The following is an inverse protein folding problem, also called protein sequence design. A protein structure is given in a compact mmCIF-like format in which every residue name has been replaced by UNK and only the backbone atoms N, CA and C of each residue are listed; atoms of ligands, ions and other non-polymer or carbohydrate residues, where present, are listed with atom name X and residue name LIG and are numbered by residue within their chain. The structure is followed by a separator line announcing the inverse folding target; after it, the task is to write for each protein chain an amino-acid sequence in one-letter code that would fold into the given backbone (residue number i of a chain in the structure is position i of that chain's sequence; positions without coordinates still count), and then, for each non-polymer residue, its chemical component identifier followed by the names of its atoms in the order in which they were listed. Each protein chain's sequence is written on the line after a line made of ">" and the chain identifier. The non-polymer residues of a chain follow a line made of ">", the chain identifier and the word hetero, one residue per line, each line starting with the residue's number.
data_IF_574101687153
#
_entry.id   IF_574101687153
#
_cell.length_a   1.000
_cell.length_b   1.000
_cell.length_c   1.000
_cell.angle_alpha   90.00
_cell.angle_beta   90.00
_cell.angle_gamma   90.00
#
_symmetry.space_group_name_H-M   'P 1'
#
loop_
_entity.id
_entity.type
_entity.pdbx_description
1 polymer ?
#
# COMPACT_ATOMS: atom_id res chain seq x y z
N UNK A 1 -2.69 -2.96 -50.68
CA UNK A 1 -3.29 -4.18 -49.50
C UNK A 1 -2.78 -3.95 -48.27
N UNK A 2 -3.25 -2.57 -47.73
CA UNK A 2 -2.69 -2.01 -46.73
C UNK A 2 -4.64 -2.28 -46.17
N UNK A 3 -4.33 -2.78 -44.94
CA UNK A 3 -5.41 -3.06 -44.02
C UNK A 3 -4.69 -2.30 -42.58
N UNK A 4 -5.88 -1.34 -42.67
CA UNK A 4 -6.10 -0.80 -41.22
C UNK A 4 -6.26 -2.29 -40.06
N UNK A 5 -5.42 -2.06 -39.16
CA UNK A 5 -5.78 -2.54 -37.35
C UNK A 5 -4.88 -1.85 -36.60
N UNK A 6 -5.32 -0.57 -35.92
CA UNK A 6 -5.25 0.18 -35.14
C UNK A 6 -6.62 0.51 -34.65
N UNK A 7 -7.00 -0.18 -33.34
CA UNK A 7 -7.62 0.46 -32.75
C UNK A 7 -8.13 -1.15 -31.21
N UNK A 8 -7.68 -1.63 -30.93
CA UNK A 8 -7.63 -2.59 -29.83
C UNK A 8 -7.30 -2.71 -28.33
N UNK A 9 -6.45 -1.81 -28.64
CA UNK A 9 -5.57 -2.14 -27.48
C UNK A 9 -5.66 -1.25 -26.01
N UNK A 10 -6.85 -0.15 -26.20
CA UNK A 10 -6.86 0.44 -24.58
C UNK A 10 -8.36 0.18 -24.67
N UNK A 11 -8.80 -1.24 -24.57
CA UNK A 11 -10.26 -1.52 -24.35
C UNK A 11 -10.54 -1.28 -22.66
N UNK A 12 -9.62 -1.77 -21.54
CA UNK A 12 -9.45 -1.66 -20.65
C UNK A 12 -9.48 -0.53 -19.66
N UNK A 13 -9.09 0.78 -20.33
CA UNK A 13 -8.65 2.01 -20.06
C UNK A 13 -9.79 2.50 -20.35
N UNK A 14 -10.68 2.50 -21.78
CA UNK A 14 -11.74 2.86 -22.57
C UNK A 14 -12.76 2.28 -21.66
N UNK A 15 -13.13 1.14 -21.23
CA UNK A 15 -13.98 0.40 -20.52
C UNK A 15 -14.13 1.28 -18.80
N UNK A 16 -12.85 1.77 -18.39
CA UNK A 16 -13.27 2.46 -17.10
C UNK A 16 -13.87 4.29 -17.72
N UNK A 17 -13.58 4.50 -18.78
CA UNK A 17 -14.10 5.74 -19.22
C UNK A 17 -15.51 6.06 -20.06
N UNK A 18 -15.78 5.01 -20.43
CA UNK A 18 -17.27 5.16 -21.35
C UNK A 18 -18.45 5.10 -20.70
N UNK A 19 -18.17 4.29 -19.74
CA UNK A 19 -19.45 4.25 -18.51
C UNK A 19 -19.40 5.68 -17.40
N UNK A 20 -18.48 6.30 -17.61
CA UNK A 20 -18.82 7.70 -16.55
C UNK A 20 -19.12 8.84 -17.30
N UNK A 21 -19.91 8.56 -18.85
CA UNK A 21 -20.77 9.63 -18.90
C UNK A 21 -22.26 9.41 -19.09
N UNK A 22 -22.62 10.28 -18.41
CA UNK A 22 -24.15 10.84 -18.39
C UNK A 22 -25.07 9.19 -18.64
N UNK A 23 -25.57 8.77 -17.97
CA UNK A 23 -26.90 8.28 -17.89
C UNK A 23 -28.13 8.49 -17.59
N UNK A 24 -28.25 9.42 -18.78
CA UNK A 24 -29.76 10.22 -19.28
C UNK A 24 -30.64 8.98 -19.35
N UNK A 25 -31.74 8.64 -18.40
CA UNK A 25 -33.06 7.82 -18.92
C UNK A 25 -33.98 8.04 -20.17
N UNK A 26 -34.08 7.68 -21.50
CA UNK A 26 -34.93 8.23 -22.89
C UNK A 26 -35.71 6.83 -22.14
N UNK A 27 -37.14 7.38 -21.50
CA UNK A 27 -38.21 6.74 -22.24
C UNK A 27 -39.31 7.50 -22.69
N UNK A 28 -39.44 6.20 -23.81
CA UNK A 28 -40.66 6.26 -24.34
C UNK A 28 -41.05 7.46 -25.18
N UNK A 29 -41.71 6.99 -26.62
CA UNK A 29 -43.15 7.01 -27.34
C UNK A 29 -43.47 8.92 -27.49
N UNK A 30 -43.41 9.14 -29.12
CA UNK A 30 -43.89 9.19 -29.56
C UNK A 30 -44.19 9.49 -31.08
N UNK A 31 -45.13 9.67 -31.94
CA UNK A 31 -44.93 9.18 -33.72
C UNK A 31 -45.17 10.87 -34.77
N UNK A 32 -44.73 10.68 -35.77
CA UNK A 32 -44.33 11.85 -36.07
C UNK A 32 -45.52 12.54 -37.20
N UNK A 33 -45.82 13.69 -36.56
CA UNK A 33 -46.83 14.41 -38.08
C UNK A 33 -45.69 15.40 -38.69
N UNK A 34 -46.10 15.92 -40.06
CA UNK A 34 -45.65 16.69 -41.16
C UNK A 34 -45.53 18.21 -41.24
N UNK A 35 -44.81 18.79 -41.54
CA UNK A 35 -44.94 19.43 -42.98
C UNK A 35 -44.57 20.91 -42.04
N UNK A 36 -44.60 22.07 -43.71
CA UNK A 36 -44.80 23.23 -44.09
C UNK A 36 -43.67 24.44 -43.16
N UNK A 37 -42.41 25.10 -44.55
CA UNK A 37 -42.22 25.77 -45.15
C UNK A 37 -42.15 27.43 -44.83
N UNK A 38 -42.08 27.84 -45.40
CA UNK A 38 -41.43 29.44 -45.48
C UNK A 38 -40.34 30.04 -44.95
N UNK A 39 -40.19 31.18 -44.74
CA UNK A 39 -39.28 32.16 -46.05
C UNK A 39 -39.40 33.23 -46.18
N UNK A 40 -37.69 33.82 -45.93
CA UNK A 40 -37.81 35.28 -46.43
C UNK A 40 -37.70 36.29 -44.72
N UNK A 41 -36.82 37.36 -44.41
CA UNK A 41 -35.65 38.12 -45.55
C UNK A 41 -35.26 38.98 -44.56
N UNK A 42 -34.33 39.23 -44.94
CA UNK A 42 -33.27 41.16 -44.79
C UNK A 42 -33.61 42.06 -43.62
N UNK A 43 -32.51 42.31 -42.82
CA UNK A 43 -31.35 43.31 -43.66
C UNK A 43 -30.53 43.70 -42.71
N UNK A 44 -29.03 44.59 -43.15
CA UNK A 44 -28.39 45.09 -42.45
C UNK A 44 -28.33 46.80 -42.84
N UNK A 45 -27.77 47.95 -42.69
CA UNK A 45 -26.13 47.94 -42.23
C UNK A 45 -26.15 49.49 -41.00
N UNK A 46 -24.09 49.21 -41.10
CA UNK A 46 -23.86 50.37 -40.90
C UNK A 46 -23.61 51.07 -39.18
N UNK A 47 -22.54 51.56 -39.11
CA UNK A 47 -21.19 51.49 -39.76
C UNK A 47 -20.13 52.85 -38.72
N UNK A 48 -19.10 52.53 -38.68
CA UNK A 48 -18.17 53.53 -38.18
C UNK A 48 -17.99 53.94 -36.59
N UNK A 49 -16.61 53.52 -36.35
CA UNK A 49 -15.03 53.49 -36.45
C UNK A 49 -14.11 53.95 -35.74
N UNK A 50 -12.63 53.42 -35.95
CA UNK A 50 -11.54 54.21 -35.46
C UNK A 50 -11.22 54.68 -34.71
N UNK A 51 -9.63 55.09 -33.88
CA UNK A 51 -8.55 54.78 -34.38
C UNK A 51 -7.56 55.12 -33.23
N UNK A 52 -6.94 53.92 -32.58
CA UNK A 52 -5.08 53.73 -32.83
C UNK A 52 -4.62 55.66 -31.76
N UNK A 53 -3.46 55.04 -30.98
CA UNK A 53 -2.24 55.80 -30.84
C UNK A 53 -1.37 55.39 -30.17
N UNK A 54 0.05 55.07 -30.45
CA UNK A 54 1.13 55.14 -29.35
C UNK A 54 2.06 56.37 -28.61
N UNK A 55 2.32 55.21 -27.89
CA UNK A 55 4.13 55.93 -28.07
C UNK A 55 4.73 55.73 -26.42
N UNK A 56 5.87 55.02 -26.07
CA UNK A 56 6.53 55.19 -25.26
C UNK A 56 7.44 55.98 -24.23
N UNK A 57 8.38 55.80 -23.50
CA UNK A 57 9.73 56.23 -22.39
C UNK A 57 9.10 56.35 -20.78
N UNK A 58 10.00 55.79 -19.79
CA UNK A 58 11.46 55.73 -19.75
C UNK A 58 11.87 55.64 -18.42
N UNK A 59 12.99 55.00 -18.28
CA UNK A 59 13.61 54.98 -17.22
C UNK A 59 13.70 55.26 -15.38
N UNK A 60 14.50 54.47 -14.84
CA UNK A 60 15.60 55.02 -14.00
C UNK A 60 14.59 54.77 -12.53
N UNK A 61 15.38 54.62 -10.92
CA UNK A 61 16.41 54.20 -9.97
C UNK A 61 16.07 54.17 -9.04
N UNK A 62 16.96 52.88 -8.58
CA UNK A 62 17.63 52.62 -7.05
C UNK A 62 17.32 53.53 -6.02
N UNK A 63 17.63 52.86 -4.76
CA UNK A 63 17.62 53.04 -3.70
C UNK A 63 17.02 54.26 -2.65
N UNK A 64 16.90 53.04 -1.52
CA UNK A 64 17.06 53.58 -0.07
C UNK A 64 16.66 52.94 0.95
N UNK A 65 17.46 51.96 1.93
CA UNK A 65 17.10 52.17 3.20
C UNK A 65 18.08 52.65 4.37
N UNK A 66 17.72 53.39 5.05
CA UNK A 66 18.44 53.21 6.53
C UNK A 66 17.48 53.42 7.87
N UNK A 67 18.06 53.25 8.95
CA UNK A 67 17.84 53.74 10.25
C UNK A 67 16.32 52.57 10.80
N UNK A 68 16.38 52.36 12.00
CA UNK A 68 17.33 51.72 13.04
C UNK A 68 16.57 51.86 14.38
N UNK A 69 16.58 50.63 15.32
CA UNK A 69 17.40 50.44 16.43
C UNK A 69 16.87 51.43 17.71
N UNK A 70 16.98 50.37 18.46
CA UNK A 70 16.58 50.63 19.63
C UNK A 70 15.28 49.45 20.31
N UNK A 71 14.90 48.67 21.29
CA UNK A 71 16.27 48.45 22.31
C UNK A 71 15.88 48.30 23.69
N UNK A 72 16.34 48.03 24.81
CA UNK A 72 15.86 47.71 26.53
C UNK A 72 14.81 46.62 26.80
N UNK A 73 15.10 45.80 27.97
CA UNK A 73 14.83 44.86 28.24
C UNK A 73 14.29 45.38 29.61
N UNK A 74 13.26 44.74 30.46
CA UNK A 74 13.19 44.40 31.74
C UNK A 74 12.45 43.29 32.29
N UNK A 75 13.16 42.63 33.52
CA UNK A 75 12.69 41.17 34.40
C UNK A 75 11.78 41.24 34.46
N UNK A 76 11.42 40.44 35.65
CA UNK A 76 10.80 39.82 37.01
C UNK A 76 9.20 39.62 36.86
N UNK A 77 8.86 38.76 37.68
CA UNK A 77 8.90 37.68 38.45
C UNK A 77 7.95 37.50 39.34
N UNK A 78 7.09 35.90 39.90
CA UNK A 78 6.60 35.53 40.98
C UNK A 78 5.23 35.78 40.69
N UNK A 79 3.98 34.94 41.21
CA UNK A 79 3.83 33.73 41.99
C UNK A 79 2.24 33.14 42.61
N UNK A 80 2.11 32.44 42.79
CA UNK A 80 0.90 31.74 43.62
C UNK A 80 -0.42 31.29 42.68
N UNK A 81 -1.08 30.49 43.21
CA UNK A 81 -1.12 29.33 44.21
C UNK A 81 -2.59 28.78 44.20
N UNK A 82 -2.41 27.72 44.69
CA UNK A 82 -3.76 27.00 45.37
C UNK A 82 -5.36 26.43 44.83
N UNK A 83 -6.29 26.02 44.79
CA UNK A 83 -6.21 24.57 45.68
C UNK A 83 -7.47 23.99 45.16
N UNK A 84 -7.56 22.54 45.12
CA UNK A 84 -8.79 21.40 44.54
C UNK A 84 -8.46 20.15 44.91
N UNK A 85 -8.74 19.65 46.25
CA UNK A 85 -8.95 18.58 47.32
C UNK A 85 -10.19 17.65 46.65
N UNK A 86 -10.03 16.47 46.99
CA UNK A 86 -11.21 15.75 47.12
C UNK A 86 -11.43 14.29 46.40
N UNK A 87 -11.23 13.32 46.27
CA UNK A 87 -12.44 12.42 46.15
C UNK A 87 -11.79 10.87 45.38
N UNK A 88 -11.48 9.86 46.28
CA UNK A 88 -11.77 8.75 46.19
C UNK A 88 -11.70 7.44 45.55
N UNK A 89 -11.34 6.39 45.92
CA UNK A 89 -11.29 4.73 46.16
C UNK A 89 -10.07 4.00 45.21
N UNK A 90 -9.87 3.21 45.96
CA UNK A 90 -9.82 2.00 46.88
C UNK A 90 -9.70 0.78 46.78
N UNK A 91 -7.77 1.01 46.92
CA UNK A 91 -7.31 -0.70 46.95
C UNK A 91 -7.81 -1.77 48.22
N UNK A 92 -8.00 -3.03 47.76
CA UNK A 92 -7.88 -4.22 48.87
C UNK A 92 -7.14 -4.79 48.66
N UNK A 93 -6.28 -5.04 49.70
CA UNK A 93 -5.68 -5.95 50.69
C UNK A 93 -4.51 -5.62 51.12
N UNK A 94 -4.95 -5.22 52.62
CA UNK A 94 -4.15 -5.52 53.69
C UNK A 94 -4.12 -6.17 54.48
N UNK A 95 -3.38 -7.32 54.67
CA UNK A 95 -3.00 -8.14 56.00
C UNK A 95 -1.58 -8.82 55.66
N UNK A 96 -0.59 -8.85 56.24
CA UNK A 96 -0.44 -7.98 57.86
C UNK A 96 0.44 -9.47 58.45
N UNK A 97 1.27 -8.83 59.36
CA UNK A 97 2.14 -9.86 60.19
C UNK A 97 3.59 -10.07 60.15
N UNK A 98 4.45 -9.49 61.12
CA UNK A 98 5.79 -10.07 61.48
C UNK A 98 5.14 -10.81 62.46
N UNK A 99 7.23 -11.80 61.91
CA UNK A 99 7.66 -12.18 63.15
C UNK A 99 8.45 -13.17 63.03
N UNK A 100 9.62 -13.38 62.96
CA UNK A 100 10.67 -14.32 62.81
C UNK A 100 11.00 -14.97 64.53
N UNK A 101 11.08 -16.87 64.23
CA UNK A 101 11.87 -17.44 64.98
C UNK A 101 12.29 -18.93 64.07
N UNK A 102 13.62 -19.18 64.47
CA UNK A 102 14.27 -20.30 63.93
C UNK A 102 13.88 -21.12 65.22
N UNK A 103 13.27 -22.96 64.20
CA UNK A 103 13.89 -24.04 65.15
C UNK A 103 14.05 -25.35 64.05
N UNK A 104 15.11 -26.45 63.68
CA UNK A 104 15.34 -27.57 63.06
C UNK A 104 13.82 -28.68 63.73
N UNK A 105 13.83 -29.55 62.26
CA UNK A 105 13.47 -31.06 62.48
C UNK A 105 12.36 -31.79 61.49
N UNK A 106 13.22 -32.50 60.78
CA UNK A 106 12.24 -33.54 59.82
C UNK A 106 11.76 -34.67 61.02
N UNK A 107 11.45 -35.51 60.71
CA UNK A 107 10.38 -36.25 59.71
C UNK A 107 8.91 -36.85 59.69
N UNK A 108 8.16 -36.89 58.53
CA UNK A 108 7.45 -37.83 58.67
C UNK A 108 5.57 -37.62 57.68
N UNK A 109 5.34 -37.99 56.79
CA UNK A 109 4.12 -38.96 56.21
C UNK A 109 2.93 -37.87 56.28
N UNK A 110 2.18 -37.31 55.50
CA UNK A 110 1.17 -37.95 55.21
C UNK A 110 0.07 -36.87 54.02
N UNK A 111 -0.13 -37.30 53.07
CA UNK A 111 -1.33 -37.20 52.00
C UNK A 111 -1.83 -35.73 52.10
N UNK A 112 -2.45 -34.99 50.89
CA UNK A 112 -3.12 -33.94 50.20
C UNK A 112 -2.88 -33.20 49.46
N UNK A 113 -3.64 -34.35 48.08
CA UNK A 113 -3.34 -34.54 46.71
C UNK A 113 -4.30 -33.12 46.41
N UNK A 114 -3.73 -32.08 45.65
CA UNK A 114 -4.47 -31.17 44.42
C UNK A 114 -4.12 -31.99 42.78
N UNK A 115 -5.57 -32.40 42.87
CA UNK A 115 -5.57 -32.90 41.34
C UNK A 115 -5.34 -32.03 40.29
N UNK A 116 -4.66 -32.17 39.36
CA UNK A 116 -4.73 -30.78 37.96
C UNK A 116 -3.15 -30.50 37.61
N UNK A 117 -2.24 -31.45 37.63
CA UNK A 117 -0.66 -31.54 37.16
C UNK A 117 -0.37 -32.38 36.33
N UNK A 118 -0.53 -34.03 36.55
CA UNK A 118 0.02 -34.74 36.29
C UNK A 118 -0.61 -35.44 34.56
N UNK A 119 -1.65 -35.07 34.16
CA UNK A 119 -1.94 -35.42 32.61
C UNK A 119 -1.70 -33.92 31.69
N UNK A 120 -0.64 -33.81 31.78
CA UNK A 120 0.17 -32.54 30.69
C UNK A 120 0.96 -32.95 30.67
N UNK A 121 1.98 -33.63 31.12
CA UNK A 121 3.24 -33.68 31.64
C UNK A 121 3.76 -35.13 30.92
N UNK A 122 2.48 -35.80 31.15
CA UNK A 122 2.63 -37.44 31.07
C UNK A 122 2.50 -37.57 29.19
N UNK A 123 1.52 -36.69 28.96
CA UNK A 123 1.49 -36.66 27.06
C UNK A 123 2.61 -36.23 26.52
N UNK A 124 3.37 -35.49 27.09
CA UNK A 124 4.81 -34.69 26.61
C UNK A 124 6.02 -35.93 26.50
N UNK A 125 6.11 -36.69 27.47
CA UNK A 125 7.32 -37.81 27.70
C UNK A 125 6.47 -39.10 27.10
N UNK A 126 5.08 -39.53 26.28
CA UNK A 126 4.86 -40.41 25.34
C UNK A 126 5.39 -40.29 24.04
N UNK A 127 6.17 -38.66 23.79
CA UNK A 127 6.20 -38.42 22.46
C UNK A 127 7.83 -38.87 22.26
N UNK A 128 8.51 -38.79 22.99
CA UNK A 128 9.69 -38.52 23.10
C UNK A 128 10.79 -39.89 23.85
N UNK A 129 10.35 -41.04 22.84
CA UNK A 129 11.34 -41.93 22.51
C UNK A 129 12.18 -42.41 21.27
N UNK A 130 12.84 -41.39 20.90
CA UNK A 130 13.38 -41.83 19.75
C UNK A 130 14.66 -41.07 19.56
N UNK A 131 15.89 -42.52 19.71
CA UNK A 131 17.24 -42.63 19.58
C UNK A 131 18.10 -41.44 18.87
N UNK A 132 19.09 -40.64 19.39
CA UNK A 132 19.94 -39.22 18.61
C UNK A 132 19.93 -39.50 17.46
N UNK A 133 20.03 -38.52 16.24
CA UNK A 133 20.92 -38.45 15.16
C UNK A 133 20.62 -36.76 15.05
N UNK A 134 21.65 -36.35 15.08
CA UNK A 134 22.02 -35.24 14.93
C UNK A 134 22.65 -34.80 13.49
N UNK A 135 21.38 -34.32 13.00
CA UNK A 135 21.72 -33.66 11.79
C UNK A 135 20.08 -33.49 10.49
N UNK A 136 20.09 -32.15 10.55
CA UNK A 136 19.51 -31.72 9.20
C UNK A 136 17.82 -31.67 9.39
N UNK A 137 16.99 -31.47 10.38
CA UNK A 137 15.41 -31.94 10.84
C UNK A 137 14.94 -29.99 11.03
N UNK A 138 15.11 -29.30 9.86
CA UNK A 138 14.29 -28.00 10.13
C UNK A 138 13.57 -27.89 8.71
N UNK A 139 13.50 -29.31 7.65
CA UNK A 139 13.01 -28.51 6.74
C UNK A 139 11.63 -29.25 6.43
N UNK A 140 10.56 -29.32 7.21
CA UNK A 140 9.63 -29.69 7.32
C UNK A 140 8.47 -28.96 6.37
N UNK A 141 8.70 -29.17 5.31
CA UNK A 141 8.09 -28.64 3.65
C UNK A 141 6.83 -28.35 4.21
N UNK A 142 5.74 -27.43 4.40
CA UNK A 142 4.70 -26.84 4.41
C UNK A 142 3.90 -27.33 3.65
N UNK A 143 3.21 -28.53 3.88
CA UNK A 143 2.48 -29.09 2.67
C UNK A 143 0.72 -28.44 3.13
N UNK A 144 0.84 -27.42 2.05
CA UNK A 144 -0.62 -26.41 1.76
C UNK A 144 -1.12 -26.98 0.40
N UNK A 145 -2.18 -27.54 0.38
CA UNK A 145 -3.00 -27.76 -1.08
C UNK A 145 -3.43 -26.45 -1.32
N UNK A 146 -2.87 -25.11 -1.50
CA UNK A 146 -3.08 -23.82 -1.53
C UNK A 146 -1.58 -23.60 -2.60
N UNK A 147 -2.31 -22.76 -4.22
CA UNK A 147 -1.43 -22.87 -4.93
C UNK A 147 -0.55 -21.80 -4.61
N UNK A 148 0.87 -21.63 -5.01
CA UNK A 148 2.03 -20.32 -4.60
C UNK A 148 3.01 -19.45 -6.07
N UNK A 149 2.79 -18.45 -5.77
CA UNK A 149 3.47 -18.03 -6.43
C UNK A 149 4.64 -17.10 -5.79
N UNK A 150 5.83 -16.96 -6.79
CA UNK A 150 6.92 -16.20 -6.19
C UNK A 150 6.54 -14.47 -6.38
N UNK A 151 6.99 -13.85 -5.25
CA UNK A 151 7.46 -12.40 -5.90
C UNK A 151 8.27 -12.28 -6.73
N UNK A 152 9.25 -12.88 -6.93
CA UNK A 152 10.02 -12.32 -8.54
C UNK A 152 11.40 -11.91 -7.97
N UNK A 153 11.62 -11.22 -7.03
CA UNK A 153 12.71 -10.44 -5.96
C UNK A 153 14.20 -11.35 -5.57
N UNK A 154 15.18 -11.62 -6.17
CA UNK A 154 16.32 -12.35 -5.86
C UNK A 154 16.58 -12.25 -4.54
N UNK A 155 16.75 -13.23 -3.54
CA UNK A 155 16.76 -13.22 -2.13
C UNK A 155 15.63 -13.07 -1.38
N UNK A 156 14.76 -12.38 -1.89
CA UNK A 156 13.49 -12.28 -0.86
C UNK A 156 12.63 -13.67 -1.16
N UNK A 157 12.31 -14.05 -2.47
CA UNK A 157 11.74 -15.51 -2.64
C UNK A 157 11.89 -16.58 -1.44
N UNK A 158 13.69 -16.40 -1.14
CA UNK A 158 14.28 -17.34 -0.45
C UNK A 158 13.76 -17.20 1.21
N UNK A 159 13.50 -15.88 1.45
CA UNK A 159 13.28 -15.44 2.97
C UNK A 159 11.47 -16.33 2.69
N UNK A 160 11.04 -16.38 1.59
CA UNK A 160 9.71 -17.02 1.50
C UNK A 160 9.53 -18.48 1.45
N UNK A 161 8.76 -19.04 2.44
CA UNK A 161 9.21 -20.85 2.86
C UNK A 161 7.89 -21.48 1.52
N UNK A 162 8.44 -21.79 0.50
CA UNK A 162 7.59 -22.08 -0.85
C UNK A 162 7.04 -21.54 -1.54
N UNK A 163 6.95 -19.71 -1.28
CA UNK A 163 6.31 -18.58 -2.23
C UNK A 163 5.18 -17.81 -1.38
N UNK A 164 4.40 -17.00 -1.85
CA UNK A 164 3.09 -16.46 -1.08
C UNK A 164 2.11 -17.57 -1.92
N UNK A 165 0.60 -17.91 -0.85
CA UNK A 165 -0.35 -17.93 -1.80
C UNK A 165 -1.20 -17.72 -2.66
N UNK A 166 -1.99 -18.07 -3.60
CA UNK A 166 -2.24 -17.12 -5.01
C UNK A 166 -3.36 -16.39 -4.45
N UNK A 167 -3.85 -15.42 -5.35
CA UNK A 167 -5.30 -14.34 -4.77
C UNK A 167 -4.99 -13.93 -3.08
N UNK A 168 -3.87 -13.89 -2.74
CA UNK A 168 -3.71 -13.08 -1.74
C UNK A 168 -3.49 -11.79 -1.55
N UNK A 169 -3.92 -10.66 -0.96
CA UNK A 169 -3.49 -9.57 -1.04
C UNK A 169 -1.98 -9.18 -0.39
N UNK A 170 -1.47 -8.53 -1.03
CA UNK A 170 0.36 -8.63 -0.81
C UNK A 170 0.21 -6.84 -0.55
N UNK A 171 0.78 -6.42 0.76
CA UNK A 171 1.26 -5.06 0.60
C UNK A 171 2.60 -4.50 0.47
N UNK A 172 3.07 -3.62 0.26
CA UNK A 172 4.80 -3.48 0.49
C UNK A 172 4.20 -1.92 1.12
N UNK A 173 5.07 -1.78 1.80
CA UNK A 173 4.97 -0.17 2.96
C UNK A 173 6.59 0.09 3.15
N UNK A 174 6.56 1.00 2.63
CA UNK A 174 7.67 2.38 3.14
C UNK A 174 7.69 3.38 2.88
N UNK A 175 9.16 4.13 3.25
CA UNK A 175 8.84 5.90 2.92
C UNK A 175 9.51 6.16 1.59
N UNK A 176 9.30 7.50 1.25
CA UNK A 176 9.74 7.70 -0.06
C UNK A 176 11.06 7.66 -0.45
N UNK A 177 11.11 6.83 -1.71
CA UNK A 177 12.30 6.51 -2.21
C UNK A 177 13.19 4.72 -2.14
N UNK A 178 12.41 4.43 -0.70
CA UNK A 178 12.55 2.91 -0.63
C UNK A 178 12.46 2.08 -1.79
N UNK A 179 12.18 2.46 -3.09
CA UNK A 179 12.00 1.18 -4.26
C UNK A 179 10.36 0.76 -4.46
N UNK A 180 9.40 1.01 -3.39
CA UNK A 180 8.00 0.40 -3.67
C UNK A 180 7.83 0.26 -4.78
N UNK A 181 7.43 1.31 -5.93
CA UNK A 181 6.91 1.09 -7.13
C UNK A 181 7.91 -0.04 -7.60
N UNK A 182 8.90 0.26 -7.39
CA UNK A 182 10.27 -1.16 -8.43
C UNK A 182 9.49 -2.26 -7.81
N UNK A 183 9.59 -2.57 -6.33
CA UNK A 183 9.21 -3.59 -5.63
C UNK A 183 8.04 -4.25 -6.72
N UNK A 184 6.60 -3.21 -6.72
CA UNK A 184 5.54 -3.46 -7.37
C UNK A 184 6.06 -4.38 -9.49
N UNK A 185 6.86 -3.44 -10.15
CA UNK A 185 6.96 -3.25 -11.24
C UNK A 185 7.75 -5.07 -11.22
N UNK A 186 8.59 -5.19 -10.34
CA UNK A 186 9.69 -6.05 -10.62
C UNK A 186 8.34 -7.89 -9.88
N UNK A 187 7.50 -7.74 -9.74
CA UNK A 187 6.49 -8.77 -9.33
C UNK A 187 5.43 -8.78 -10.64
N UNK A 188 5.57 -7.77 -11.31
CA UNK A 188 4.27 -7.98 -12.35
C UNK A 188 5.71 -8.70 -13.86
N UNK A 189 6.46 -8.16 -13.56
CA UNK A 189 7.87 -8.53 -14.44
C UNK A 189 7.97 -9.97 -14.18
N UNK A 190 7.80 -10.24 -13.37
CA UNK A 190 8.24 -11.92 -13.03
C UNK A 190 6.95 -12.13 -13.42
N UNK A 191 5.88 -12.45 -13.23
CA UNK A 191 4.61 -12.79 -13.78
C UNK A 191 4.71 -13.42 -14.85
N UNK A 192 5.03 -12.45 -15.56
CA UNK A 192 4.76 -11.66 -17.14
C UNK A 192 6.00 -12.63 -18.04
N UNK A 193 7.07 -12.82 -17.13
CA UNK A 193 7.96 -13.39 -18.28
C UNK A 193 8.06 -15.23 -17.99
N UNK A 194 7.05 -15.69 -16.62
CA UNK A 194 6.22 -16.90 -16.79
C UNK A 194 5.13 -17.03 -17.37
N UNK A 195 4.78 -15.90 -18.64
CA UNK A 195 3.42 -16.26 -19.40
C UNK A 195 1.77 -15.90 -18.49
N UNK A 196 2.19 -15.46 -17.50
CA UNK A 196 1.27 -14.84 -16.57
C UNK A 196 0.54 -12.98 -16.73
N UNK A 197 -0.85 -12.83 -17.19
CA UNK A 197 -1.27 -12.04 -17.52
C UNK A 197 -1.31 -10.65 -15.94
N UNK A 198 -1.05 -9.23 -16.55
CA UNK A 198 -0.77 -8.62 -15.69
C UNK A 198 -1.65 -6.92 -15.46
N UNK A 199 -1.84 -6.34 -14.61
CA UNK A 199 -2.77 -5.18 -14.23
C UNK A 199 -1.58 -4.33 -13.41
N UNK A 200 -1.21 -3.45 -13.70
CA UNK A 200 -0.40 -2.28 -13.16
C UNK A 200 -1.71 -0.79 -13.30
N UNK A 201 -2.22 -0.71 -11.59
CA UNK A 201 -2.89 0.51 -11.44
C UNK A 201 -1.77 1.54 -10.72
N UNK A 202 -2.18 2.61 -11.51
CA UNK A 202 -1.52 3.94 -10.72
C UNK A 202 -2.29 4.95 -10.44
N UNK A 203 -2.06 5.75 -9.49
CA UNK A 203 -2.74 6.78 -9.19
C UNK A 203 -2.03 8.03 -9.31
N UNK A 204 -0.14 7.95 -9.12
CA UNK A 204 0.57 8.91 -8.73
C UNK A 204 1.86 9.05 -10.21
N UNK A 205 1.66 8.30 -10.64
CA UNK A 205 2.14 8.41 -12.13
C UNK A 205 1.69 8.10 -13.57
N UNK A 206 1.88 8.33 -14.37
CA UNK A 206 1.62 8.21 -15.92
C UNK A 206 2.00 7.10 -16.20
N UNK A 207 0.78 6.22 -17.23
CA UNK A 207 1.04 5.52 -17.73
C UNK A 207 2.37 5.39 -18.90
N UNK A 208 2.65 6.35 -19.28
CA UNK A 208 4.41 6.60 -19.81
C UNK A 208 5.61 6.52 -18.71
N UNK A 209 5.19 7.06 -17.77
CA UNK A 209 6.44 7.11 -16.83
C UNK A 209 6.42 5.62 -16.36
N UNK A 210 5.64 4.56 -16.34
CA UNK A 210 5.64 3.30 -15.72
C UNK A 210 6.35 2.58 -16.60
N UNK A 211 6.32 2.44 -18.07
CA UNK A 211 6.81 2.49 -19.42
C UNK A 211 8.43 2.79 -19.14
N UNK A 212 8.26 4.01 -19.39
CA UNK A 212 10.00 4.88 -18.97
C UNK A 212 10.28 3.86 -17.84
N UNK A 213 9.76 3.70 -16.86
CA UNK A 213 10.65 2.98 -15.40
C UNK A 213 10.83 1.55 -15.84
N UNK A 214 10.10 0.79 -16.45
CA UNK A 214 10.49 -0.17 -17.21
C UNK A 214 11.23 -0.67 -17.97
N UNK A 215 11.33 0.18 -18.94
CA UNK A 215 12.21 0.33 -19.93
C UNK A 215 13.67 0.67 -19.73
N UNK A 216 14.08 1.56 -18.79
CA UNK A 216 14.99 2.02 -18.48
C UNK A 216 15.87 0.25 -17.30
N UNK A 217 15.09 -0.28 -16.60
CA UNK A 217 15.17 -1.64 -16.53
C UNK A 217 16.04 -2.85 -17.74
N UNK A 218 15.29 -2.60 -18.70
CA UNK A 218 15.30 -3.70 -20.00
C UNK A 218 13.92 -4.45 -19.68
N UNK A 219 13.14 -4.27 -19.01
CA UNK A 219 11.79 -5.46 -18.69
C UNK A 219 10.79 -5.44 -20.14
N UNK A 220 10.86 -4.83 -20.95
CA UNK A 220 9.87 -4.71 -22.06
C UNK A 220 8.25 -5.01 -21.91
N UNK A 221 8.06 -3.89 -21.17
CA UNK A 221 6.45 -3.62 -20.80
C UNK A 221 5.80 -3.46 -21.96
N UNK A 222 6.37 -2.25 -22.60
CA UNK A 222 5.93 -2.27 -23.92
C UNK A 222 5.29 -3.34 -24.55
N UNK A 223 6.21 -4.47 -25.13
CA UNK A 223 5.86 -5.41 -25.85
C UNK A 223 5.13 -6.05 -25.33
N UNK A 224 5.08 -6.66 -24.08
CA UNK A 224 3.80 -7.20 -23.05
C UNK A 224 2.74 -6.42 -23.44
N UNK A 225 2.37 -5.51 -23.38
CA UNK A 225 1.31 -4.58 -23.36
C UNK A 225 0.71 -4.95 -24.99
N UNK A 226 1.58 -4.75 -26.53
CA UNK A 226 1.18 -4.56 -27.04
C UNK A 226 0.78 -6.51 -28.02
N UNK A 227 1.19 -7.01 -26.80
CA UNK A 227 0.62 -8.47 -26.97
C UNK A 227 -0.65 -9.10 -26.36
N UNK A 228 -1.34 -7.72 -25.02
CA UNK A 228 -2.31 -7.95 -24.51
C UNK A 228 -2.32 -8.80 -23.38
N UNK A 229 -0.78 -8.92 -22.57
CA UNK A 229 -0.26 -9.39 -21.77
C UNK A 229 -0.63 -8.76 -20.20
N UNK A 230 -0.22 -7.04 -20.61
CA UNK A 230 -0.11 -6.03 -19.61
C UNK A 230 -0.93 -5.15 -20.01
N UNK A 231 -1.61 -4.79 -18.95
CA UNK A 231 -2.51 -3.41 -19.20
C UNK A 231 -1.82 -2.89 -18.29
N UNK A 232 -1.32 -0.84 -18.23
CA UNK A 232 -1.01 -0.40 -17.39
C UNK A 232 -2.21 0.95 -17.34
N UNK A 233 -2.86 1.12 -16.26
CA UNK A 233 -3.96 2.28 -15.90
C UNK A 233 -3.29 2.95 -15.04
N UNK A 234 -3.41 4.36 -15.62
CA UNK A 234 -3.38 5.68 -14.54
C UNK A 234 -4.14 6.37 -14.14
N UNK A 235 -5.52 6.33 -13.23
CA UNK A 235 -6.33 6.79 -12.81
C UNK A 235 -6.12 8.08 -12.06
N UNK A 236 -6.93 9.10 -12.42
CA UNK A 236 -6.64 10.57 -12.12
C UNK A 236 -7.39 10.58 -10.36
N UNK A 237 -6.63 10.61 -9.26
CA UNK A 237 -7.39 10.95 -8.15
C UNK A 237 -8.63 12.16 -7.93
N UNK A 238 -8.84 12.74 -8.61
CA UNK A 238 -10.19 13.44 -8.44
C UNK A 238 -11.21 12.62 -9.18
N UNK A 239 -11.02 11.68 -9.80
CA UNK A 239 -12.04 10.89 -10.71
C UNK A 239 -12.25 9.90 -9.92
N UNK A 240 -11.02 9.65 -9.02
CA UNK A 240 -11.55 8.10 -8.49
C UNK A 240 -11.62 8.40 -7.03
N UNK A 241 -11.95 9.37 -6.67
CA UNK A 241 -12.58 10.34 -5.17
C UNK A 241 -14.09 10.28 -5.42
N UNK A 242 -14.43 10.55 -6.79
CA UNK A 242 -15.91 10.79 -7.15
C UNK A 242 -16.64 9.54 -7.64
N UNK A 243 -15.58 8.69 -8.35
CA UNK A 243 -16.35 7.35 -8.27
C UNK A 243 -16.20 6.09 -7.63
N UNK A 244 -15.47 6.31 -6.93
CA UNK A 244 -14.75 4.63 -6.31
C UNK A 244 -16.09 3.98 -6.14
N UNK A 245 -17.14 4.15 -6.18
CA UNK A 245 -18.04 3.20 -5.98
C UNK A 245 -18.77 2.00 -6.88
N UNK A 246 -18.63 3.57 -8.37
CA UNK A 246 -18.60 2.34 -9.61
C UNK A 246 -17.45 1.98 -10.26
N UNK A 247 -15.79 2.76 -9.69
CA UNK A 247 -14.96 1.96 -10.10
C UNK A 247 -14.41 0.49 -9.48
N UNK A 248 -14.89 0.14 -7.65
CA UNK A 248 -15.11 -0.58 -7.09
C UNK A 248 -16.26 -1.61 -7.84
N UNK A 249 -17.00 -1.47 -8.21
CA UNK A 249 -18.15 -2.45 -8.93
C UNK A 249 -17.57 -2.83 -10.02
N UNK A 250 -17.09 -2.15 -10.83
CA UNK A 250 -16.47 -2.62 -12.25
C UNK A 250 -15.27 -3.30 -12.43
N UNK A 251 -14.24 -2.81 -12.00
CA UNK A 251 -12.79 -3.12 -11.53
C UNK A 251 -12.49 -5.05 -11.22
N UNK A 252 -13.17 -5.18 -10.68
CA UNK A 252 -13.41 -7.11 -10.44
C UNK A 252 -13.47 -7.56 -11.83
N UNK A 253 -14.56 -7.25 -12.53
CA UNK A 253 -15.41 -7.94 -13.92
C UNK A 253 -14.03 -7.49 -15.00
N UNK A 254 -13.64 -6.40 -15.06
CA UNK A 254 -13.12 -6.02 -15.96
C UNK A 254 -11.36 -6.87 -15.56
N UNK A 255 -11.00 -7.26 -14.44
CA UNK A 255 -10.04 -7.87 -14.19
C UNK A 255 -10.04 -9.21 -14.83
N UNK A 256 -10.86 -9.79 -14.35
CA UNK A 256 -11.49 -11.17 -14.73
C UNK A 256 -11.91 -11.36 -16.25
N UNK A 257 -12.40 -10.52 -16.77
CA UNK A 257 -12.40 -10.67 -18.25
C UNK A 257 -11.17 -10.16 -18.94
N UNK A 258 -10.40 -8.93 -18.56
CA UNK A 258 -8.68 -9.47 -19.04
C UNK A 258 -7.91 -10.44 -18.77
N UNK A 259 -8.23 -11.14 -17.59
CA UNK A 259 -7.49 -12.89 -17.75
C UNK A 259 -6.34 -12.47 -16.51
N UNK A 260 -6.25 -11.49 -15.27
CA UNK A 260 -5.60 -10.98 -14.69
C UNK A 260 -4.95 -12.57 -13.55
N UNK A 261 -3.55 -12.66 -13.71
CA UNK A 261 -3.26 -13.10 -12.47
C UNK A 261 -2.44 -12.31 -11.47
N UNK A 262 -1.90 -11.28 -11.80
CA UNK A 262 -1.22 -10.48 -11.19
C UNK A 262 -2.13 -9.19 -10.89
N UNK A 263 -2.03 -8.00 -10.22
CA UNK A 263 -2.37 -6.85 -10.01
C UNK A 263 -1.41 -5.76 -8.82
N UNK A 264 -0.89 -4.59 -9.45
CA UNK A 264 -0.23 -3.84 -8.53
C UNK A 264 -1.24 -2.45 -8.70
N UNK A 265 -1.19 -2.23 -7.51
CA UNK A 265 -1.74 -0.64 -7.28
C UNK A 265 -1.07 0.34 -6.74
N UNK A 266 -0.51 1.29 -7.59
CA UNK A 266 0.94 2.48 -6.39
C UNK A 266 0.11 3.33 -6.99
N UNK A 267 -0.61 3.75 -5.79
CA UNK A 267 -0.54 3.67 -4.33
C UNK A 267 -1.49 3.73 -3.66
N UNK A 268 -2.02 2.85 -2.94
CA UNK A 268 -3.02 2.43 -1.76
C UNK A 268 -3.33 3.74 -0.89
N UNK A 269 -1.84 4.27 -0.75
CA UNK A 269 -2.51 5.46 0.14
C UNK A 269 -3.15 7.14 -0.22
N UNK A 270 -3.08 7.03 -1.32
CA UNK A 270 -3.70 8.27 -2.15
C UNK A 270 -5.08 7.78 -1.58
N UNK A 271 -6.15 7.10 -1.82
CA UNK A 271 -7.47 6.30 -1.28
C UNK A 271 -7.45 6.25 0.01
N UNK A 272 -6.51 6.24 0.97
CA UNK A 272 -6.27 6.53 2.38
C UNK A 272 -6.38 7.92 2.67
N UNK A 273 -5.98 8.89 1.53
CA UNK A 273 -5.62 10.00 1.55
C UNK A 273 -6.95 10.99 1.65
N UNK A 274 -8.12 10.01 0.88
CA UNK A 274 -9.73 10.88 0.48
C UNK A 274 -10.31 11.08 1.82
N UNK A 275 -10.21 10.35 2.57
CA UNK A 275 -11.42 10.52 3.48
C UNK A 275 -10.93 11.05 5.19
N UNK A 276 -11.06 12.02 5.57
CA UNK A 276 -10.88 12.28 6.86
C UNK A 276 -11.56 11.86 7.71
N UNK A 277 -13.07 11.06 8.03
CA UNK A 277 -13.37 10.61 8.68
C UNK A 277 -12.67 9.28 8.66
N UNK A 278 -12.35 8.83 9.93
CA UNK A 278 -11.35 6.94 10.25
C UNK A 278 -12.47 6.19 9.87
N UNK A 279 -13.55 6.31 10.34
CA UNK A 279 -14.27 5.26 10.59
C UNK A 279 -14.85 4.67 8.75
N UNK A 280 -15.02 5.91 8.01
CA UNK A 280 -15.42 5.96 6.74
C UNK A 280 -14.30 5.61 5.91
N UNK A 281 -13.28 6.11 6.00
CA UNK A 281 -11.48 5.62 5.24
C UNK A 281 -11.44 4.25 5.39
N UNK A 282 -11.23 3.74 6.83
CA UNK A 282 -11.55 2.29 7.04
C UNK A 282 -12.28 1.41 6.45
N UNK A 283 -14.09 1.77 6.16
CA UNK A 283 -15.03 1.58 5.46
C UNK A 283 -14.44 1.29 4.05
N UNK A 284 -14.44 2.01 3.56
CA UNK A 284 -14.16 1.86 1.98
C UNK A 284 -12.85 1.60 1.49
N UNK A 285 -11.56 1.50 1.96
CA UNK A 285 -10.25 0.57 1.92
C UNK A 285 -10.82 -0.56 1.87
N UNK A 286 -11.45 -0.68 3.56
CA UNK A 286 -11.49 -2.46 3.41
C UNK A 286 -12.74 -2.71 2.35
N UNK A 287 -13.75 -1.95 1.55
CA UNK A 287 -14.66 -2.88 0.84
C UNK A 287 -13.96 -2.49 -0.86
N UNK A 288 -13.10 -2.09 -0.87
CA UNK A 288 -12.48 -1.93 -1.94
C UNK A 288 -10.90 -2.47 -2.05
N UNK A 289 -10.33 -3.33 -1.02
CA UNK A 289 -9.93 -4.41 -0.88
C UNK A 289 -10.01 -5.51 -0.95
N UNK A 290 -11.35 -5.33 -0.37
CA UNK A 290 -12.20 -6.72 -0.64
C UNK A 290 -12.61 -7.53 -1.83
N UNK A 291 -13.22 -6.42 -2.19
CA UNK A 291 -13.61 -6.76 -4.35
C UNK A 291 -12.34 -6.95 -5.30
N UNK A 292 -11.02 -6.27 -5.13
CA UNK A 292 -9.92 -6.83 -5.56
C UNK A 292 -9.45 -8.24 -5.25
N UNK A 293 -10.09 -8.51 -4.07
CA UNK A 293 -9.99 -10.60 -3.76
C UNK A 293 -11.01 -11.21 -4.06
N UNK A 294 -11.88 -10.21 -4.58
CA UNK A 294 -12.94 -11.05 -5.13
C UNK A 294 -12.68 -11.20 -6.69
N UNK A 295 -12.15 -10.55 -7.06
CA UNK A 295 -11.33 -10.59 -8.49
C UNK A 295 -11.14 -11.97 -8.63
N UNK A 296 -10.11 -12.50 -7.72
CA UNK A 296 -9.57 -13.89 -7.88
C UNK A 296 -8.04 -13.58 -8.37
N UNK A 297 -7.46 -12.03 -8.26
CA UNK A 297 -6.16 -11.99 -8.56
C UNK A 297 -4.85 -12.04 -7.87
N UNK A 298 -3.74 -12.11 -8.15
CA UNK A 298 -2.93 -12.23 -7.06
C UNK A 298 -2.43 -10.70 -6.44
N UNK A 299 -3.12 -9.64 -5.67
CA UNK A 299 -2.65 -8.19 -5.47
C UNK A 299 -1.57 -7.84 -4.81
N UNK A 300 -0.84 -6.94 -5.07
CA UNK A 300 0.15 -6.03 -4.42
C UNK A 300 -0.35 -4.75 -4.78
N UNK A 301 -0.96 -4.38 -3.50
CA UNK A 301 -0.70 -2.94 -2.77
C UNK A 301 0.56 -1.89 -2.56
N UNK A 302 0.70 -0.96 -2.72
CA UNK A 302 1.71 -0.17 -2.46
C UNK A 302 1.46 0.65 -1.46
N UNK A 303 1.92 0.97 -0.31
CA UNK A 303 1.85 2.00 0.29
C UNK A 303 2.83 2.71 1.24
N UNK A 304 2.36 3.69 1.82
CA UNK A 304 3.44 4.55 2.37
C UNK A 304 3.16 4.41 3.72
N UNK A 305 4.66 4.50 4.20
CA UNK A 305 4.68 4.37 5.50
C UNK A 305 4.33 5.37 6.32
N UNK A 306 3.91 4.79 7.79
CA UNK A 306 3.63 6.36 8.90
C UNK A 306 4.70 7.15 9.04
N UNK A 307 4.85 8.37 9.03
CA UNK A 307 5.83 9.04 9.73
C UNK A 307 6.43 8.93 11.24
N UNK A 308 5.45 8.22 11.82
CA UNK A 308 5.89 7.99 13.29
C UNK A 308 6.11 6.43 13.20
N UNK A 309 5.72 5.69 12.42
CA UNK A 309 5.97 4.35 12.92
C UNK A 309 6.49 3.71 11.52
N UNK A 310 7.06 3.35 10.88
CA UNK A 310 8.09 2.40 9.69
C UNK A 310 7.28 1.41 9.53
N UNK A 311 6.68 0.95 10.44
CA UNK A 311 6.27 -0.53 10.20
C UNK A 311 4.69 -0.47 9.81
N UNK A 312 4.28 0.87 9.70
CA UNK A 312 2.69 0.57 9.65
C UNK A 312 2.76 2.08 8.28
N UNK A 313 1.56 1.09 7.79
CA UNK A 313 1.14 2.37 6.47
C UNK A 313 0.59 3.37 7.04
N UNK A 314 0.61 4.37 6.46
CA UNK A 314 0.08 6.02 7.14
C UNK A 314 -0.92 5.75 7.87
N UNK A 315 -1.83 5.11 8.36
CA UNK A 315 -3.06 4.86 9.00
C UNK A 315 -2.80 3.98 10.03
N UNK A 316 -1.97 2.80 9.62
CA UNK A 316 -1.94 1.26 10.25
C UNK A 316 -3.40 0.37 9.87
N UNK A 317 -4.44 0.91 8.19
CA UNK A 317 -5.63 -0.06 7.97
C UNK A 317 -4.95 -0.98 6.78
N UNK A 318 -4.22 -0.85 6.34
CA UNK A 318 -3.87 -1.46 5.37
C UNK A 318 -3.24 -3.28 5.83
N UNK A 319 -2.41 -3.35 6.69
CA UNK A 319 -1.10 -4.32 7.42
C UNK A 319 -2.82 -5.39 7.77
N UNK A 320 -3.70 -5.19 8.22
CA UNK A 320 -5.03 -6.10 8.59
C UNK A 320 -5.41 -6.50 7.67
N UNK A 321 -5.94 -5.44 6.54
CA UNK A 321 -6.57 -6.22 5.80
C UNK A 321 -6.21 -6.72 4.65
N UNK A 322 -4.45 -7.00 4.73
CA UNK A 322 -4.12 -7.83 3.76
C UNK A 322 -3.46 -9.34 3.75
N UNK A 323 -2.69 -9.94 3.53
CA UNK A 323 -2.45 -11.28 3.63
C UNK A 323 -1.21 -11.78 4.25
N UNK A 324 -0.19 -10.48 3.15
CA UNK A 324 1.46 -10.31 3.60
C UNK A 324 1.68 -8.76 3.56
N UNK A 325 2.73 -8.98 4.21
CA UNK A 325 3.32 -7.89 4.22
C UNK A 325 4.74 -7.18 4.23
N UNK A 326 5.06 -6.52 3.48
CA UNK A 326 6.32 -6.48 3.58
C UNK A 326 7.13 -5.19 3.40
N UNK A 327 7.78 -4.62 4.17
CA UNK A 327 7.79 -3.72 4.94
C UNK A 327 9.45 -3.20 4.22
N UNK A 328 9.64 -2.05 3.39
CA UNK A 328 10.74 -1.32 3.05
C UNK A 328 11.36 0.09 4.06
N UNK A 329 12.83 -0.33 4.44
CA UNK A 329 12.80 0.93 5.41
C UNK A 329 14.52 1.36 5.22
N UNK A 330 14.59 2.78 5.52
CA UNK A 330 16.29 2.82 6.35
C UNK A 330 16.75 2.72 7.28
N UNK A 331 17.85 2.14 7.14
CA UNK A 331 18.65 1.93 8.11
C UNK A 331 19.86 2.61 8.48
N UNK A 332 19.93 3.78 9.42
CA UNK A 332 20.79 4.70 9.70
C UNK A 332 21.87 4.04 10.73
N UNK A 333 23.35 3.74 9.87
CA UNK A 333 24.23 3.78 10.67
C UNK A 333 24.89 4.37 11.44
N UNK A 334 25.53 4.45 12.45
CA UNK A 334 26.37 5.60 13.41
C UNK A 334 27.56 5.61 12.38
N UNK A 335 27.75 4.82 11.92
CA UNK A 335 29.29 5.04 10.77
C UNK A 335 29.02 5.77 8.95
N UNK A 336 27.29 6.41 9.57
CA UNK A 336 26.80 7.32 8.08
C UNK A 336 26.61 6.96 7.46
N UNK A 337 26.39 5.98 6.58
CA UNK A 337 26.20 5.47 5.32
C UNK A 337 24.40 4.46 6.03
N UNK A 338 23.62 5.38 5.22
CA UNK A 338 22.26 4.92 5.09
C UNK A 338 22.07 3.63 4.33
N UNK A 339 21.68 2.85 4.12
CA UNK A 339 21.21 1.07 3.79
C UNK A 339 19.75 0.98 3.27
N UNK A 340 19.19 0.74 2.85
CA UNK A 340 18.09 -0.13 2.73
C UNK A 340 17.81 -1.46 2.99
N UNK A 341 17.00 -1.64 3.63
CA UNK A 341 16.25 -3.12 3.88
C UNK A 341 14.92 -3.50 4.17
N UNK A 342 14.72 -5.05 3.85
CA UNK A 342 13.54 -5.58 4.06
C UNK A 342 13.14 -6.01 5.17
N UNK A 343 12.40 -6.68 5.26
CA UNK A 343 11.63 -7.18 6.62
C UNK A 343 9.97 -7.74 6.31
N UNK A 344 9.83 -9.24 6.43
CA UNK A 344 8.90 -10.20 5.99
C UNK A 344 7.65 -9.85 7.32
N UNK A 345 6.97 -9.07 7.39
CA UNK A 345 6.13 -8.53 8.49
C UNK A 345 5.45 -9.50 8.90
N UNK A 346 4.60 -10.51 7.91
CA UNK A 346 3.63 -11.65 7.74
C UNK A 346 3.96 -11.90 7.18
N UNK A 347 3.17 -13.39 6.79
CA UNK A 347 2.99 -14.14 5.45
C UNK A 347 1.97 -15.17 6.04
N UNK A 348 0.51 -14.76 5.90
CA UNK A 348 -0.97 -15.91 5.90
C UNK A 348 -0.56 -17.31 5.29
N UNK A 349 -0.62 -18.28 5.80
CA UNK A 349 -0.69 -19.58 5.75
C UNK A 349 0.58 -19.82 4.77
N UNK A 350 2.24 -19.05 5.04
CA UNK A 350 3.06 -19.63 4.59
C UNK A 350 4.58 -18.97 6.23
N UNK A 351 5.18 -20.13 6.69
CA UNK A 351 6.51 -19.69 6.98
C UNK A 351 7.24 -18.38 6.39
N UNK A 352 8.04 -17.51 7.17
CA UNK A 352 8.77 -16.54 6.36
C UNK A 352 9.99 -16.44 7.00
N UNK A 353 10.99 -16.02 6.70
CA UNK A 353 12.24 -14.99 7.62
C UNK A 353 11.81 -13.72 8.78
N UNK A 354 12.28 -14.11 9.53
CA UNK A 354 12.11 -12.82 10.42
C UNK A 354 13.08 -11.94 10.70
N UNK A 355 13.91 -12.42 9.48
CA UNK A 355 15.37 -11.39 9.45
C UNK A 355 15.05 -10.56 8.66
N UNK A 356 15.61 -9.28 8.97
CA UNK A 356 15.21 -7.55 8.17
C UNK A 356 17.10 -8.21 7.46
N UNK A 357 16.77 -8.24 5.93
CA UNK A 357 18.10 -7.90 5.29
C UNK A 357 18.31 -7.07 4.38
N UNK A 358 19.52 -6.60 4.20
CA UNK A 358 19.15 -5.60 3.71
C UNK A 358 19.53 -5.32 1.96
N UNK A 359 19.07 -4.98 1.07
CA UNK A 359 19.12 -4.59 -0.37
C UNK A 359 19.61 -4.04 -1.10
N UNK A 360 19.56 -3.74 -2.39
CA UNK A 360 20.53 -2.60 -3.12
C UNK A 360 18.72 -2.29 -4.42
N UNK A 361 18.76 -1.13 -4.46
CA UNK A 361 17.92 -1.34 -6.07
C UNK A 361 19.22 -0.43 -7.14
N UNK A 362 19.02 -2.02 -8.00
CA UNK A 362 20.29 -1.20 -9.09
C UNK A 362 19.57 -1.63 -10.66
N UNK A 363 19.82 -1.12 -11.41
CA UNK A 363 19.43 -1.03 -13.02
C UNK A 363 18.58 -2.10 -13.20
N UNK A 364 18.78 -3.59 -12.85
CA UNK A 364 17.86 -4.62 -13.06
C UNK A 364 17.20 -5.02 -12.31
N UNK A 365 16.62 -4.23 -11.11
CA UNK A 365 15.81 -3.75 -10.42
C UNK A 365 16.11 -4.35 -8.44
N UNK A 366 15.53 -4.58 -7.92
CA UNK A 366 15.63 -4.95 -6.58
C UNK A 366 16.61 -6.25 -6.47
N UNK A 367 17.42 -6.32 -5.45
CA UNK A 367 18.20 -7.60 -5.31
C UNK A 367 18.47 -7.38 -3.35
N UNK A 368 18.50 -8.67 -2.86
CA UNK A 368 18.20 -8.78 -1.27
C UNK A 368 19.38 -9.81 -0.99
N UNK A 369 20.40 -9.35 -0.30
CA UNK A 369 21.53 -9.87 0.41
C UNK A 369 21.44 -11.09 1.62
N UNK A 370 21.52 -12.52 1.00
CA UNK A 370 20.96 -13.74 1.29
C UNK A 370 22.25 -13.35 2.84
N UNK A 371 23.40 -13.26 2.36
CA UNK A 371 23.97 -13.58 3.60
C UNK A 371 24.39 -12.60 4.61
N UNK A 372 23.83 -11.20 4.40
CA UNK A 372 24.76 -9.88 5.04
C UNK A 372 23.71 -9.63 5.91
N UNK A 373 23.72 -9.53 7.66
CA UNK A 373 22.88 -8.84 8.25
C UNK A 373 23.52 -7.74 8.45
N UNK A 374 22.16 -7.00 8.55
CA UNK A 374 22.28 -5.34 9.13
C UNK A 374 22.86 -5.30 10.48
N UNK A 375 22.66 -5.99 11.56
CA UNK A 375 23.47 -5.63 12.82
C UNK A 375 24.48 -7.23 12.86
#
# INVERSE_FOLDING_TARGET
>A
MSGDDESDDDWFESALDDENGDSQPRDADETPVTAAESDAEESAPADTGLAEGDSDDDSSSADSNPFGDDGSAVADADSDSSPFDDGGGGDPFSSGGSSTVDAEADPSSDDGGGLFDDDFATAFESAGSGDGDSGSDFEEEFESDIPRVDIGIEGLDQMIQGGIPQRHLIVTIGSAGTGKTTFGLQFLHHGLRNGESAVFLTLEQSHDAILDTAGDRGWGFEEYEEQGQLAIVDLDPVEMANSLDNIRGELPALIEKFGADRLVLDSVSLLEMMYDDQSRRRTEVFDFTRSLKQAGVTTMLVSEASESNPFASRHGIIEYLTDAVFILQYVRSDTGETRLAVEIQKIRNANHSRETKPYEITNDGISVYQQANIF
#
